data_IF_670436026909
#
_entry.id   IF_670436026909
#
_cell.length_a   1.000
_cell.length_b   1.000
_cell.length_c   1.000
_cell.angle_alpha   90.00
_cell.angle_beta   90.00
_cell.angle_gamma   90.00
#
_symmetry.space_group_name_H-M   'P 1'
#
loop_
_entity.id
_entity.type
_entity.pdbx_description
1 polymer ?
#
# COMPACT_ATOMS: atom_id res chain seq x y z
N UNK A 1 -10.13 2.52 11.52
CA UNK A 1 -8.78 3.07 10.52
C UNK A 1 -8.74 1.98 9.19
N UNK A 2 -8.97 0.84 9.34
CA UNK A 2 -8.75 -0.59 8.63
C UNK A 2 -10.24 -0.12 7.37
N UNK A 3 -11.07 0.89 7.40
CA UNK A 3 -12.53 0.92 6.80
C UNK A 3 -12.23 1.76 6.00
N UNK A 4 -12.49 1.35 4.70
CA UNK A 4 -12.04 2.73 3.25
C UNK A 4 -13.97 2.46 2.21
N UNK A 5 -13.68 3.41 1.91
CA UNK A 5 -15.23 3.48 1.00
C UNK A 5 -14.90 3.67 -0.41
N UNK A 6 -15.06 2.71 -1.20
CA UNK A 6 -14.89 2.58 -2.35
C UNK A 6 -15.96 2.74 -3.16
N UNK A 7 -16.56 3.71 -3.83
CA UNK A 7 -17.77 3.45 -4.81
C UNK A 7 -19.24 2.98 -3.66
N UNK A 8 -18.82 3.61 -2.28
CA UNK A 8 -19.83 3.21 -1.76
C UNK A 8 -20.25 1.96 -0.71
N UNK A 9 -19.30 1.43 -1.43
CA UNK A 9 -18.57 -0.07 -0.53
C UNK A 9 -17.89 -0.12 0.49
N UNK A 10 -17.99 -0.39 1.79
CA UNK A 10 -17.12 -0.27 2.81
C UNK A 10 -16.67 -1.57 2.52
N UNK A 11 -14.93 -1.32 2.56
CA UNK A 11 -13.95 -2.61 2.40
C UNK A 11 -13.06 -2.99 3.58
N UNK A 12 -12.31 -3.39 4.12
CA UNK A 12 -11.82 -3.40 4.86
C UNK A 12 -10.12 -4.03 4.29
N UNK A 13 -9.11 -2.60 4.81
CA UNK A 13 -7.80 -3.18 4.43
C UNK A 13 -7.54 -4.05 4.94
N UNK A 14 -7.63 -4.44 6.09
CA UNK A 14 -7.17 -5.32 6.62
C UNK A 14 -7.57 -6.88 5.78
N UNK A 15 -8.80 -6.60 5.81
CA UNK A 15 -8.86 -8.33 4.74
C UNK A 15 -7.93 -8.74 3.29
N UNK A 16 -7.88 -7.16 2.66
CA UNK A 16 -7.00 -7.05 1.48
C UNK A 16 -4.94 -7.53 1.72
N UNK A 17 -4.93 -7.24 3.13
CA UNK A 17 -3.72 -7.28 3.49
C UNK A 17 -3.30 -8.98 3.75
N UNK A 18 -4.39 -9.65 4.34
CA UNK A 18 -4.54 -10.94 4.40
C UNK A 18 -4.48 -11.63 2.92
N UNK A 19 -5.02 -11.06 2.18
CA UNK A 19 -4.93 -11.71 1.12
C UNK A 19 -3.85 -11.88 0.27
N UNK A 20 -3.06 -10.48 0.33
CA UNK A 20 -1.50 -9.83 -0.17
C UNK A 20 -0.47 -11.28 0.78
N UNK A 21 -0.74 -11.38 1.73
CA UNK A 21 -0.04 -11.82 2.45
C UNK A 21 0.19 -13.14 2.21
N UNK A 22 -0.51 -14.15 1.78
CA UNK A 22 -0.58 -15.06 1.14
C UNK A 22 0.14 -15.43 0.13
N UNK A 23 0.77 -14.78 -0.56
CA UNK A 23 1.83 -14.78 -1.67
C UNK A 23 2.91 -14.98 -1.17
N UNK A 24 3.52 -16.52 -1.69
CA UNK A 24 4.35 -16.87 -1.48
C UNK A 24 5.95 -15.91 -1.27
N UNK A 25 6.07 -14.83 -2.55
CA UNK A 25 7.03 -13.90 -2.68
C UNK A 25 6.97 -13.01 -1.42
N UNK A 26 5.56 -12.74 -1.06
CA UNK A 26 5.80 -11.42 -0.17
C UNK A 26 6.25 -11.88 1.76
N UNK A 27 6.95 -10.65 2.15
CA UNK A 27 7.35 -11.19 3.16
C UNK A 27 6.85 -9.61 4.04
N UNK A 28 6.08 -8.66 3.33
CA UNK A 28 5.36 -7.82 4.31
C UNK A 28 4.31 -6.85 3.64
N UNK A 29 3.37 -6.39 4.07
CA UNK A 29 2.58 -5.54 3.22
C UNK A 29 2.05 -4.62 3.60
N UNK A 30 0.90 -3.66 3.28
CA UNK A 30 0.31 -2.44 3.88
C UNK A 30 -1.05 -2.23 2.10
N UNK A 31 -1.56 -2.13 3.06
CA UNK A 31 -2.66 -1.55 2.24
C UNK A 31 -3.59 -0.62 3.01
N UNK A 32 -4.16 0.67 1.55
CA UNK A 32 -4.42 1.56 2.67
C UNK A 32 -4.85 2.34 1.47
N UNK A 33 -5.84 3.05 1.93
CA UNK A 33 -7.42 3.99 1.11
C UNK A 33 -6.58 5.55 0.71
N UNK A 34 -6.12 5.30 -0.58
CA UNK A 34 -5.90 7.24 -1.07
C UNK A 34 -7.36 7.60 -1.49
N UNK A 35 -7.14 8.54 -1.48
CA UNK A 35 -8.44 9.69 -2.43
C UNK A 35 -8.33 9.66 -3.79
N UNK A 36 -9.95 9.78 -3.69
CA UNK A 36 -10.09 9.09 -5.25
C UNK A 36 -11.50 10.26 -5.67
N UNK A 37 -11.23 10.86 -6.50
CA UNK A 37 -12.48 12.14 -7.40
C UNK A 37 -13.75 11.35 -7.19
N UNK A 38 -13.75 10.40 -7.75
CA UNK A 38 -15.37 9.30 -8.03
C UNK A 38 -15.36 8.56 -7.33
N UNK A 39 -14.85 7.87 -6.33
CA UNK A 39 -14.88 6.32 -6.09
C UNK A 39 -14.55 6.86 -4.19
N UNK A 40 -14.39 7.99 -4.05
CA UNK A 40 -14.06 8.43 -2.59
C UNK A 40 -12.90 7.89 -2.49
N UNK A 41 -12.76 6.80 -2.34
CA UNK A 41 -11.00 6.39 -1.94
C UNK A 41 -10.80 5.03 -3.03
N UNK A 42 -9.34 4.47 -3.15
CA UNK A 42 -9.27 3.46 -3.63
C UNK A 42 -8.12 2.94 -2.61
N UNK A 43 -8.01 1.53 -2.57
CA UNK A 43 -6.72 0.46 -2.06
C UNK A 43 -5.35 0.46 -3.03
N UNK A 44 -4.70 0.59 -2.20
CA UNK A 44 -3.46 0.16 -3.05
C UNK A 44 -2.52 -0.40 -1.83
N UNK A 45 -1.97 -1.09 -2.52
CA UNK A 45 -1.08 -2.01 -1.79
C UNK A 45 0.29 -2.02 -2.14
N UNK A 46 1.23 -1.89 -1.03
CA UNK A 46 2.57 -1.83 -0.99
C UNK A 46 3.38 -3.05 0.00
N UNK A 47 4.21 -3.62 -1.27
CA UNK A 47 4.53 -5.26 -0.61
C UNK A 47 6.24 -5.43 -0.90
N UNK A 48 6.61 -5.94 0.32
CA UNK A 48 7.82 -6.32 0.78
C UNK A 48 8.36 -7.43 0.38
N UNK A 49 9.58 -7.88 -0.86
CA UNK A 49 9.66 -9.18 -1.08
C UNK A 49 10.85 -9.75 -0.19
N UNK A 50 10.64 -10.97 -0.25
CA UNK A 50 11.32 -12.27 0.63
C UNK A 50 12.50 -11.86 0.11
N UNK A 51 13.83 -12.41 0.91
CA UNK A 51 14.80 -12.48 1.05
C UNK A 51 15.44 -13.35 -0.56
N UNK A 52 16.11 -12.53 -1.99
CA UNK A 52 16.11 -13.91 -2.49
C UNK A 52 15.07 -13.76 -3.54
N UNK A 53 13.96 -13.53 -3.56
CA UNK A 53 12.97 -13.37 -4.72
C UNK A 53 13.81 -12.53 -5.75
N UNK A 54 13.87 -13.14 -7.05
CA UNK A 54 14.55 -12.93 -8.46
C UNK A 54 12.93 -12.54 -9.38
N UNK A 55 11.77 -12.66 -9.22
CA UNK A 55 10.70 -12.87 -9.54
C UNK A 55 10.69 -11.22 -10.36
N UNK A 56 10.33 -10.96 -11.59
CA UNK A 56 9.84 -9.51 -12.06
C UNK A 56 9.18 -8.78 -10.91
N UNK A 57 9.02 -7.49 -10.89
CA UNK A 57 7.81 -6.62 -9.95
C UNK A 57 7.03 -6.49 -10.30
N UNK A 58 6.66 -6.24 -11.52
CA UNK A 58 5.26 -6.53 -12.46
C UNK A 58 4.57 -7.54 -12.77
N UNK A 59 5.09 -8.94 -12.41
CA UNK A 59 4.62 -10.16 -12.07
C UNK A 59 3.75 -10.29 -10.76
N UNK A 60 4.85 -10.06 -10.42
CA UNK A 60 4.82 -10.13 -8.81
C UNK A 60 3.16 -8.87 -8.15
N UNK A 61 3.44 -7.96 -9.04
CA UNK A 61 2.16 -7.22 -8.67
C UNK A 61 0.73 -7.62 -9.25
N UNK A 62 0.94 -7.98 -10.33
CA UNK A 62 0.01 -8.97 -11.62
C UNK A 62 -1.10 -9.69 -10.55
N UNK A 63 -0.02 -10.99 -10.00
CA UNK A 63 -0.30 -11.51 -9.54
C UNK A 63 -1.38 -11.77 -7.79
N UNK A 64 -0.65 -10.33 -7.05
CA UNK A 64 -1.17 -9.77 -6.17
C UNK A 64 -2.85 -9.33 -6.64
N UNK A 65 -2.83 -8.41 -7.42
CA UNK A 65 -3.86 -8.07 -7.85
C UNK A 65 -4.89 -8.87 -8.10
N UNK A 66 -4.51 -10.05 -8.90
CA UNK A 66 -5.41 -10.99 -9.00
C UNK A 66 -6.02 -12.11 -7.77
N UNK A 67 -5.43 -12.05 -6.94
CA UNK A 67 -5.64 -12.63 -5.64
C UNK A 67 -6.63 -12.09 -5.30
N UNK A 68 -6.16 -10.78 -5.09
CA UNK A 68 -7.53 -9.60 -4.42
C UNK A 68 -8.86 -9.55 -5.25
N UNK A 69 -8.57 -9.55 -6.67
CA UNK A 69 -9.86 -9.88 -7.07
C UNK A 69 -10.44 -11.71 -7.17
N UNK A 70 -9.52 -12.22 -6.98
CA UNK A 70 -10.07 -13.67 -6.95
C UNK A 70 -11.37 -13.92 -6.22
N UNK A 71 -10.64 -13.52 -4.79
CA UNK A 71 -10.78 -13.87 -3.29
C UNK A 71 -11.56 -12.09 -2.30
N UNK A 72 -11.59 -11.31 -3.05
CA UNK A 72 -12.78 -9.97 -1.87
C UNK A 72 -13.41 -9.19 -3.61
N UNK A 73 -13.06 -9.72 -4.66
CA UNK A 73 -13.98 -9.17 -5.76
C UNK A 73 -13.31 -7.92 -6.25
N UNK A 74 -14.02 -7.76 -7.40
CA UNK A 74 -13.84 -6.73 -8.10
C UNK A 74 -14.35 -5.28 -7.68
N UNK A 75 -15.06 -5.41 -6.72
CA UNK A 75 -15.83 -4.54 -6.07
C UNK A 75 -14.81 -3.67 -5.39
N UNK A 76 -13.88 -4.05 -5.07
CA UNK A 76 -12.56 -3.53 -4.17
C UNK A 76 -12.31 -2.62 -5.10
N UNK A 77 -11.89 -2.43 -6.64
CA UNK A 77 -10.97 -2.46 -7.22
C UNK A 77 -9.86 -1.65 -7.09
N UNK A 78 -9.45 -3.15 -6.32
CA UNK A 78 -7.56 -3.26 -6.20
C UNK A 78 -6.99 -2.82 -7.49
N UNK A 79 -6.11 -2.26 -8.02
CA UNK A 79 -5.49 -2.12 -9.15
C UNK A 79 -3.95 -1.70 -8.96
N UNK A 80 -3.62 -1.33 -8.17
CA UNK A 80 -2.57 -1.05 -8.12
C UNK A 80 -1.82 -1.60 -6.95
N UNK A 81 -0.29 -2.39 -7.10
CA UNK A 81 0.68 -2.94 -6.39
C UNK A 81 2.23 -2.31 -6.49
N UNK A 82 2.67 -1.85 -5.14
CA UNK A 82 4.52 -0.91 -5.51
C UNK A 82 4.85 -2.21 -4.63
N UNK A 83 6.01 -2.64 -5.57
CA UNK A 83 7.21 -3.33 -4.71
C UNK A 83 7.90 -2.49 -4.26
N UNK A 84 8.18 -2.12 -2.77
CA UNK A 84 8.78 -1.11 -1.95
C UNK A 84 10.34 -2.04 -1.06
N UNK A 85 11.63 -1.30 -0.89
CA UNK A 85 12.38 -2.10 0.29
C UNK A 85 11.76 -2.34 1.39
N UNK A 86 10.82 -1.39 1.76
CA UNK A 86 10.88 -1.55 3.29
C UNK A 86 9.75 -0.65 3.41
N UNK A 87 8.94 -1.21 4.72
CA UNK A 87 7.95 -0.30 5.42
C UNK A 87 8.22 1.38 6.39
N UNK A 88 7.96 1.80 6.39
CA UNK A 88 8.08 2.73 7.77
C UNK A 88 7.36 2.12 8.75
N UNK A 89 7.98 2.22 9.91
CA UNK A 89 7.32 1.48 10.90
C UNK A 89 7.80 2.47 12.46
N UNK A 90 7.16 2.38 13.26
CA UNK A 90 7.75 2.92 14.56
C UNK A 90 9.04 1.69 15.38
N UNK A 91 9.50 2.11 16.19
CA UNK A 91 10.60 1.50 16.74
C UNK A 91 10.14 0.08 17.55
N UNK A 92 8.63 0.23 17.83
CA UNK A 92 8.40 -1.28 18.50
C UNK A 92 7.58 -2.40 17.27
N UNK A 93 7.90 -1.83 15.99
CA UNK A 93 7.58 -2.24 15.00
C UNK A 93 5.56 -2.34 14.33
N UNK A 94 5.26 -1.10 14.68
CA UNK A 94 3.95 -0.89 13.69
C UNK A 94 4.48 0.02 12.73
N UNK A 95 3.42 -0.57 11.56
CA UNK A 95 3.59 0.30 10.25
C UNK A 95 2.53 1.40 10.26
N UNK A 96 3.55 2.11 9.80
CA UNK A 96 2.88 4.00 9.84
C UNK A 96 2.07 4.68 8.58
N UNK A 97 0.54 3.39 8.72
CA UNK A 97 0.13 3.99 7.53
C UNK A 97 -0.91 5.02 7.09
N UNK A 98 -0.84 5.75 8.45
CA UNK A 98 -1.28 7.00 8.11
C UNK A 98 -0.64 8.01 7.68
N UNK A 99 0.64 7.84 8.03
CA UNK A 99 1.54 8.62 7.19
C UNK A 99 1.70 8.25 5.71
N UNK A 100 1.98 7.07 5.67
CA UNK A 100 1.70 6.41 3.80
C UNK A 100 0.62 7.24 3.53
N UNK A 101 -0.26 7.25 3.82
CA UNK A 101 -1.56 7.96 3.12
C UNK A 101 -1.40 8.95 3.32
N UNK A 102 -0.61 10.01 3.83
CA UNK A 102 -0.93 11.46 3.66
C UNK A 102 -0.26 12.21 2.62
N UNK A 103 1.23 11.01 2.76
CA UNK A 103 1.97 11.12 1.77
C UNK A 103 1.48 11.26 -0.04
N UNK A 104 0.77 9.64 0.09
CA UNK A 104 -0.06 9.69 -1.25
C UNK A 104 -0.92 10.31 -1.38
N UNK A 105 -1.73 10.91 -0.55
CA UNK A 105 -2.58 12.26 -0.97
C UNK A 105 -1.63 13.54 -1.36
N UNK A 106 -0.51 13.12 -1.01
CA UNK A 106 -0.23 15.16 -0.99
C UNK A 106 -0.14 15.92 -0.28
N UNK A 107 -0.72 15.80 1.43
CA UNK A 107 -0.96 16.40 2.04
C UNK A 107 -0.04 16.68 3.36
N UNK A 108 -0.12 17.37 3.87
CA UNK A 108 0.86 17.58 4.74
C UNK A 108 0.91 17.01 5.86
N UNK A 109 2.27 16.07 6.85
CA UNK A 109 2.23 15.17 7.56
C UNK A 109 3.45 15.56 8.67
N UNK A 110 3.20 15.08 9.83
CA UNK A 110 4.71 15.49 10.70
C UNK A 110 4.75 14.16 10.59
N UNK A 111 6.70 14.18 10.29
CA UNK A 111 7.37 12.60 10.82
C UNK A 111 6.90 12.34 12.13
N UNK A 112 6.28 11.21 12.31
CA UNK A 112 6.65 10.53 14.00
C UNK A 112 7.93 10.45 14.43
N UNK A 113 7.25 10.66 15.63
CA UNK A 113 8.91 11.00 16.74
C UNK A 113 9.46 9.68 16.98
N UNK A 114 8.81 8.55 16.81
CA UNK A 114 8.89 6.93 17.44
C UNK A 114 9.28 6.26 15.78
N UNK A 115 9.53 7.09 14.53
CA UNK A 115 9.64 6.48 13.25
C UNK A 115 11.22 5.78 13.71
N UNK A 116 11.50 4.37 13.35
CA UNK A 116 12.13 3.91 13.40
C UNK A 116 13.23 4.48 12.42
N UNK A 117 13.23 5.16 11.07
CA UNK A 117 14.42 5.46 10.35
C UNK A 117 13.24 6.79 9.19
N UNK A 118 13.25 7.66 9.37
CA UNK A 118 12.78 8.35 8.63
C UNK A 118 13.05 8.73 7.42
N UNK A 119 14.23 8.61 6.64
CA UNK A 119 14.34 8.28 5.35
C UNK A 119 13.87 7.39 4.21
N UNK A 120 12.91 6.47 5.56
CA UNK A 120 12.08 5.57 4.15
C UNK A 120 10.89 6.24 4.08
N UNK A 121 10.40 7.67 4.19
CA UNK A 121 9.27 8.23 3.95
C UNK A 121 9.71 8.36 2.68
N UNK A 122 11.16 9.25 2.62
CA UNK A 122 11.94 9.91 1.00
C UNK A 122 11.27 8.68 0.33
N UNK A 123 12.13 7.68 0.34
CA UNK A 123 11.79 6.44 -0.18
C UNK A 123 10.30 6.04 -0.57
N UNK A 124 9.55 6.32 -0.05
CA UNK A 124 8.36 6.11 -0.53
C UNK A 124 8.05 6.63 -0.99
N UNK A 125 7.80 7.97 -1.22
CA UNK A 125 7.64 9.21 -1.96
C UNK A 125 7.85 9.00 -3.05
N UNK A 126 9.20 8.51 -3.44
CA UNK A 126 10.01 8.49 -4.80
C UNK A 126 9.39 7.57 -5.33
N UNK A 127 9.13 6.52 -4.94
CA UNK A 127 8.45 5.00 -5.28
C UNK A 127 6.75 5.63 -5.99
N UNK A 128 6.43 6.16 -5.38
CA UNK A 128 5.17 7.29 -5.44
C UNK A 128 4.79 7.40 -6.62
N UNK A 129 5.95 8.69 -6.29
CA UNK A 129 6.06 9.76 -7.58
C UNK A 129 6.23 8.71 -9.43
N UNK A 130 7.29 7.33 -8.88
CA UNK A 130 7.16 6.73 -9.82
C UNK A 130 6.01 5.90 -10.60
N UNK A 131 5.65 5.77 -9.75
CA UNK A 131 4.11 5.11 -10.32
C UNK A 131 3.28 6.00 -10.69
N UNK A 132 3.25 7.10 -10.57
CA UNK A 132 2.51 8.21 -10.83
C UNK A 132 1.28 7.81 -10.19
N UNK A 133 1.45 7.94 -8.45
CA UNK A 133 -0.21 8.41 -7.49
C UNK A 133 -0.08 9.25 -7.16
N UNK A 134 1.24 9.40 -6.89
CA UNK A 134 1.65 10.80 -5.89
C UNK A 134 0.94 11.85 -6.92
N UNK A 135 -0.02 12.76 -6.19
CA UNK A 135 -1.05 13.46 -6.61
C UNK A 135 0.08 15.05 -6.50
N UNK A 136 -0.49 15.99 -7.69
CA UNK A 136 0.33 17.41 -7.68
C UNK A 136 1.37 17.10 -8.25
N UNK A 137 1.94 15.91 -8.67
CA UNK A 137 3.86 16.33 -8.84
C UNK A 137 4.04 16.32 -10.62
#
# INVERSE_FOLDING_TARGET
>A
DDIINVAGHRLSTGAIEEVLSEHQSVAECAVLGIADKLKGQLPIGLVVLKTGVEKDHETISKECIQMVRDKIGPVAAFKVVIVIKRLPKTRSGKILRGTIRKIADNVEYKVPPTIDDPVILTEIKEDLIKQKILKNV
#
